data_IF_489831539848
#
_entry.id   IF_489831539848
#
_cell.length_a   1.000
_cell.length_b   1.000
_cell.length_c   1.000
_cell.angle_alpha   90.00
_cell.angle_beta   90.00
_cell.angle_gamma   90.00
#
_symmetry.space_group_name_H-M   'P 1'
#
loop_
_entity.id
_entity.type
_entity.pdbx_description
1 polymer ?
#
# COMPACT_ATOMS: atom_id res chain seq x y z
N UNK A 1 43.70 -78.90 -33.95
CA UNK A 1 44.13 -78.17 -34.70
C UNK A 1 43.28 -77.18 -35.17
N UNK A 2 43.66 -75.91 -34.65
CA UNK A 2 44.84 -75.01 -35.16
C UNK A 2 43.99 -73.55 -34.61
N UNK A 3 45.11 -73.33 -34.20
CA UNK A 3 45.06 -71.30 -34.04
C UNK A 3 44.36 -70.20 -34.97
N UNK A 4 43.94 -69.49 -34.95
CA UNK A 4 44.81 -67.95 -35.38
C UNK A 4 44.28 -66.79 -34.71
N UNK A 5 45.27 -66.18 -33.88
CA UNK A 5 45.04 -64.86 -33.06
C UNK A 5 44.57 -63.22 -33.84
N UNK A 6 43.59 -62.80 -33.73
CA UNK A 6 44.27 -61.39 -34.16
C UNK A 6 43.51 -60.54 -33.28
N UNK A 7 44.33 -59.57 -33.00
CA UNK A 7 44.54 -58.61 -32.08
C UNK A 7 43.75 -57.00 -32.90
N UNK A 8 43.11 -56.37 -31.34
CA UNK A 8 43.48 -54.90 -32.13
C UNK A 8 42.01 -53.82 -31.71
N UNK A 9 42.13 -53.30 -31.38
CA UNK A 9 41.32 -52.06 -31.55
C UNK A 9 40.40 -51.29 -30.60
N UNK A 10 41.15 -50.83 -29.48
CA UNK A 10 40.50 -49.94 -28.82
C UNK A 10 40.11 -48.95 -29.13
N UNK A 11 38.77 -48.49 -29.42
CA UNK A 11 38.28 -47.20 -29.68
C UNK A 11 37.85 -46.38 -28.54
N UNK A 12 38.83 -45.27 -27.81
CA UNK A 12 38.91 -44.77 -26.67
C UNK A 12 37.76 -43.75 -27.45
N UNK A 13 36.23 -43.89 -27.27
CA UNK A 13 35.14 -42.57 -27.20
C UNK A 13 35.60 -41.86 -26.02
N UNK A 14 35.97 -40.62 -26.58
CA UNK A 14 36.23 -39.11 -25.83
C UNK A 14 34.88 -38.74 -25.78
N UNK A 15 34.45 -38.87 -24.56
CA UNK A 15 32.57 -38.20 -24.28
C UNK A 15 33.43 -36.96 -24.12
N UNK A 16 32.86 -35.97 -24.94
CA UNK A 16 33.02 -34.14 -25.26
C UNK A 16 31.99 -34.09 -23.78
N UNK A 17 32.38 -33.56 -23.03
CA UNK A 17 31.56 -32.80 -22.03
C UNK A 17 30.99 -31.35 -22.38
N UNK A 18 29.81 -31.60 -23.00
CA UNK A 18 29.10 -30.57 -23.13
C UNK A 18 28.76 -29.37 -21.62
N UNK A 19 29.81 -28.13 -22.27
CA UNK A 19 29.67 -27.27 -20.99
C UNK A 19 28.70 -26.52 -21.10
N UNK A 20 27.06 -26.87 -20.16
CA UNK A 20 26.11 -26.20 -19.79
C UNK A 20 26.94 -25.02 -19.88
N UNK A 21 26.24 -23.68 -20.55
CA UNK A 21 26.75 -22.65 -20.63
C UNK A 21 25.24 -21.79 -19.87
N UNK A 22 25.17 -22.03 -18.28
CA UNK A 22 24.49 -21.54 -17.62
C UNK A 22 23.86 -20.11 -18.30
N UNK A 23 23.12 -19.93 -18.84
CA UNK A 23 22.28 -18.67 -19.00
C UNK A 23 22.17 -17.94 -17.33
N UNK A 24 22.55 -16.39 -17.49
CA UNK A 24 22.36 -16.19 -16.16
C UNK A 24 20.93 -15.76 -16.54
N UNK A 25 20.53 -16.23 -15.10
CA UNK A 25 19.45 -15.91 -14.61
C UNK A 25 19.00 -14.36 -14.52
N UNK A 26 17.82 -14.25 -15.33
CA UNK A 26 17.29 -12.68 -15.71
C UNK A 26 17.03 -12.34 -14.09
N UNK A 27 18.17 -11.14 -14.15
CA UNK A 27 17.74 -9.93 -12.94
C UNK A 27 16.64 -9.56 -11.99
N UNK A 28 15.86 -10.63 -11.80
CA UNK A 28 14.31 -10.29 -11.46
C UNK A 28 14.35 -8.47 -10.71
N UNK A 29 13.60 -7.71 -10.77
CA UNK A 29 13.37 -6.85 -10.49
C UNK A 29 12.66 -6.81 -8.89
N UNK A 30 12.80 -5.97 -7.90
CA UNK A 30 12.80 -6.73 -6.36
C UNK A 30 11.42 -5.47 -6.53
N UNK A 31 10.15 -6.02 -5.43
CA UNK A 31 9.08 -6.04 -5.13
C UNK A 31 9.33 -4.45 -4.49
N UNK A 32 8.64 -3.29 -5.24
CA UNK A 32 8.75 -2.15 -4.80
C UNK A 32 7.44 -1.83 -3.80
N UNK A 33 7.34 -1.34 -2.19
CA UNK A 33 6.30 -0.68 -1.83
C UNK A 33 6.25 0.81 -1.37
N UNK A 34 5.12 1.39 -1.88
CA UNK A 34 5.12 2.79 -1.33
C UNK A 34 3.91 2.82 -0.05
N UNK A 35 4.64 3.27 0.95
CA UNK A 35 3.94 3.86 2.36
C UNK A 35 4.21 4.92 2.64
N UNK A 36 2.76 5.61 2.37
CA UNK A 36 2.39 6.79 3.25
C UNK A 36 1.85 7.41 4.00
N UNK A 37 2.29 7.82 4.89
CA UNK A 37 2.62 8.32 6.47
C UNK A 37 1.13 8.68 6.49
N UNK A 38 0.36 9.00 7.84
CA UNK A 38 -0.65 9.66 8.46
C UNK A 38 0.33 11.08 8.90
N UNK A 39 -0.91 12.08 8.83
CA UNK A 39 -0.64 13.39 9.31
C UNK A 39 -1.17 14.30 8.39
N UNK A 40 -2.80 14.08 9.02
CA UNK A 40 -3.98 15.15 8.82
C UNK A 40 -4.02 15.81 7.17
N UNK A 41 -4.22 17.50 7.21
CA UNK A 41 -4.37 18.03 6.33
C UNK A 41 -2.93 18.05 5.21
N UNK A 42 -1.26 17.61 5.70
CA UNK A 42 -0.09 17.53 5.34
C UNK A 42 -0.58 16.31 4.69
N UNK A 43 -1.40 15.26 4.68
CA UNK A 43 -1.47 14.23 3.72
C UNK A 43 -1.35 14.78 1.60
N UNK A 44 -1.68 15.62 1.92
CA UNK A 44 -2.05 16.38 0.02
C UNK A 44 -0.09 16.60 -0.13
N UNK A 45 0.65 16.14 0.89
CA UNK A 45 2.33 16.38 0.72
C UNK A 45 2.71 15.38 -0.32
N UNK A 46 1.94 13.68 0.03
CA UNK A 46 2.10 12.58 -0.86
C UNK A 46 1.60 12.60 -2.24
N UNK A 47 0.78 13.78 -2.51
CA UNK A 47 0.58 14.17 -4.18
C UNK A 47 1.37 14.27 -4.83
N UNK A 48 2.27 15.45 -4.01
CA UNK A 48 3.91 15.68 -4.82
C UNK A 48 5.05 14.99 -5.01
N UNK A 49 5.31 13.64 -3.63
CA UNK A 49 5.86 12.60 -4.01
C UNK A 49 5.30 11.36 -5.04
N UNK A 50 4.08 11.42 -5.41
CA UNK A 50 3.82 10.46 -6.55
C UNK A 50 3.66 11.20 -7.93
N UNK A 51 3.60 12.17 -8.07
CA UNK A 51 4.05 13.13 -9.31
C UNK A 51 5.69 13.14 -9.46
N UNK A 52 6.28 13.79 -9.10
CA UNK A 52 7.55 13.19 -8.53
C UNK A 52 8.36 11.61 -9.18
N UNK A 53 7.78 10.78 -8.49
CA UNK A 53 7.86 9.29 -9.21
C UNK A 53 7.31 9.01 -10.38
N UNK A 54 6.25 9.95 -10.82
CA UNK A 54 5.36 9.35 -12.46
C UNK A 54 6.71 10.07 -13.11
N UNK A 55 7.33 11.34 -12.84
CA UNK A 55 8.07 11.79 -13.89
C UNK A 55 9.19 11.46 -13.86
N UNK A 56 9.99 10.21 -12.84
CA UNK A 56 11.16 9.70 -12.75
C UNK A 56 10.80 8.50 -13.33
N UNK A 57 9.55 7.83 -13.58
CA UNK A 57 8.78 6.70 -14.46
C UNK A 57 9.17 5.06 -13.44
N UNK A 58 9.08 5.50 -12.12
CA UNK A 58 9.07 4.91 -10.84
C UNK A 58 7.22 4.65 -10.64
N UNK A 59 7.02 2.84 -10.74
CA UNK A 59 5.68 3.03 -10.30
C UNK A 59 5.60 1.83 -9.33
N UNK A 60 5.01 1.58 -8.17
CA UNK A 60 5.05 1.19 -7.04
C UNK A 60 4.23 0.06 -7.74
N UNK A 61 4.62 -1.05 -7.04
CA UNK A 61 3.87 -2.86 -7.04
C UNK A 61 2.59 -2.60 -6.55
N UNK A 62 2.54 -1.78 -5.12
CA UNK A 62 1.50 -1.81 -4.54
C UNK A 62 1.87 -0.41 -3.23
N UNK A 63 0.46 0.27 -2.65
CA UNK A 63 0.76 0.99 -1.62
C UNK A 63 0.01 0.90 -0.27
N UNK A 64 0.18 0.97 0.71
CA UNK A 64 -0.10 1.03 2.00
C UNK A 64 -0.11 2.55 2.47
N UNK A 65 -0.94 2.61 3.51
CA UNK A 65 -1.41 4.26 3.50
C UNK A 65 -1.91 3.97 5.11
N UNK A 66 -1.68 5.16 5.92
CA UNK A 66 -2.11 5.81 7.52
C UNK A 66 -2.75 6.47 7.23
N UNK A 67 -3.91 6.58 8.16
CA UNK A 67 -4.79 8.03 8.26
C UNK A 67 -4.69 8.79 6.85
N UNK A 68 -4.35 10.19 6.64
CA UNK A 68 -4.29 10.58 6.26
C UNK A 68 -3.34 9.76 4.42
N UNK A 69 -2.48 9.20 4.71
CA UNK A 69 -2.10 8.06 3.68
C UNK A 69 -2.44 7.52 2.82
N UNK A 70 -3.52 6.60 4.49
CA UNK A 70 -4.41 6.24 3.46
C UNK A 70 -5.78 6.59 2.54
N UNK A 71 -5.89 7.45 2.00
CA UNK A 71 -6.83 8.47 1.62
C UNK A 71 -6.12 9.08 0.23
N UNK A 72 -5.02 9.30 0.83
CA UNK A 72 -3.97 9.30 -0.82
C UNK A 72 -3.80 7.93 -1.51
N UNK A 73 -3.56 6.88 -0.88
CA UNK A 73 -3.54 5.56 -1.26
C UNK A 73 -4.90 4.95 -2.06
N UNK A 74 -5.47 5.25 -1.51
CA UNK A 74 -7.11 5.09 -1.99
C UNK A 74 -7.45 5.15 -3.43
N UNK A 75 -7.09 6.56 -3.50
CA UNK A 75 -7.07 7.47 -4.79
C UNK A 75 -6.18 6.73 -5.85
N UNK A 76 -5.07 6.69 -5.20
CA UNK A 76 -3.87 6.26 -6.24
C UNK A 76 -3.86 4.68 -6.36
N UNK A 77 -4.30 3.88 -5.77
CA UNK A 77 -4.21 2.38 -5.98
C UNK A 77 -5.63 2.32 -7.00
N UNK A 78 -6.48 3.50 -6.91
CA UNK A 78 -8.02 3.23 -7.86
C UNK A 78 -7.46 3.59 -9.75
N UNK A 79 -6.42 3.92 -9.74
CA UNK A 79 -6.09 4.42 -10.99
C UNK A 79 -6.05 5.50 -11.12
N UNK A 80 -6.04 6.74 -9.74
CA UNK A 80 -5.57 7.94 -10.34
C UNK A 80 -3.99 8.49 -10.20
N UNK A 81 -3.95 9.24 -11.40
CA UNK A 81 -2.28 10.28 -11.50
C UNK A 81 -1.85 11.32 -10.64
N UNK A 82 -0.82 11.49 -11.02
CA UNK A 82 -0.52 12.81 -9.78
C UNK A 82 -1.34 14.01 -9.82
N UNK A 83 -1.97 14.28 -11.30
CA UNK A 83 -2.75 15.44 -11.69
C UNK A 83 -4.12 15.04 -11.48
N UNK A 84 -4.40 14.03 -11.41
CA UNK A 84 -5.96 13.90 -10.57
C UNK A 84 -6.34 13.90 -9.35
N UNK A 85 -5.08 13.26 -8.74
CA UNK A 85 -5.08 13.18 -7.20
C UNK A 85 -4.32 14.87 -6.71
N UNK A 86 -3.93 15.83 -7.39
CA UNK A 86 -4.19 17.07 -7.22
C UNK A 86 -5.20 17.51 -7.43
N UNK A 87 -6.03 17.56 -8.49
CA UNK A 87 -7.48 18.16 -8.80
C UNK A 87 -8.53 17.50 -7.68
N UNK A 88 -8.30 16.09 -7.14
CA UNK A 88 -9.55 15.66 -6.00
C UNK A 88 -8.78 16.69 -4.77
N UNK A 89 -7.56 16.86 -4.27
CA UNK A 89 -7.36 17.51 -3.44
C UNK A 89 -7.49 18.87 -3.22
N UNK A 90 -8.28 19.60 -4.59
CA UNK A 90 -8.10 21.17 -4.73
C UNK A 90 -9.87 21.27 -4.81
N UNK A 91 -10.04 19.86 -4.99
CA UNK A 91 -11.71 20.01 -4.88
C UNK A 91 -12.31 19.37 -3.65
N UNK A 92 -11.76 18.90 -2.63
CA UNK A 92 -12.29 18.54 -1.54
C UNK A 92 -13.21 20.09 -0.61
N UNK A 93 -14.05 19.85 -0.37
CA UNK A 93 -14.73 20.81 0.12
C UNK A 93 -14.70 20.87 1.48
N UNK A 94 -14.84 22.15 2.16
CA UNK A 94 -14.62 22.26 3.54
C UNK A 94 -15.43 21.72 4.34
N UNK A 95 -16.61 20.72 4.38
CA UNK A 95 -17.00 20.11 4.87
C UNK A 95 -16.36 18.30 5.20
N UNK A 96 -15.96 18.41 3.95
CA UNK A 96 -15.09 16.84 4.12
C UNK A 96 -14.22 16.87 4.78
N UNK A 97 -13.41 18.18 4.83
CA UNK A 97 -11.73 18.42 5.07
C UNK A 97 -12.28 19.00 6.82
N UNK A 98 -13.51 19.37 7.32
CA UNK A 98 -14.22 20.20 8.42
C UNK A 98 -14.06 18.57 9.26
N UNK A 99 -15.04 17.72 8.52
CA UNK A 99 -15.14 15.84 9.26
C UNK A 99 -14.07 15.48 9.48
N UNK A 100 -12.67 15.77 9.17
CA UNK A 100 -11.20 15.48 9.14
C UNK A 100 -10.77 15.98 10.13
N UNK A 101 -10.58 17.51 9.68
CA UNK A 101 -9.68 18.25 10.56
C UNK A 101 -9.97 18.93 11.98
N UNK A 102 -11.41 19.46 12.17
CA UNK A 102 -11.86 19.87 13.74
C UNK A 102 -12.49 19.41 14.16
N UNK A 103 -11.91 19.15 15.54
CA UNK A 103 -12.81 18.76 16.44
C UNK A 103 -13.01 20.33 17.62
N UNK A 104 -13.73 21.01 16.82
CA UNK A 104 -13.96 22.04 17.57
C UNK A 104 -15.39 22.51 17.35
N UNK A 105 -16.27 22.25 18.54
CA UNK A 105 -17.68 23.30 18.47
C UNK A 105 -18.76 22.54 18.36
N UNK A 106 -18.66 20.98 18.47
CA UNK A 106 -20.02 19.70 18.74
C UNK A 106 -19.67 19.22 19.33
N UNK A 107 -21.48 18.91 20.37
CA UNK A 107 -21.40 17.94 22.06
C UNK A 107 -21.09 16.56 21.26
N UNK A 108 -20.29 16.19 21.04
CA UNK A 108 -20.09 14.62 20.49
C UNK A 108 -18.94 14.28 19.23
N UNK A 109 -18.69 13.34 19.51
CA UNK A 109 -17.69 12.77 18.30
C UNK A 109 -17.67 12.31 17.16
N UNK A 110 -17.39 13.34 16.17
CA UNK A 110 -17.59 12.80 14.90
C UNK A 110 -17.63 11.66 14.34
N UNK A 111 -18.66 11.27 13.36
CA UNK A 111 -18.85 10.10 12.82
C UNK A 111 -17.72 9.91 11.48
N UNK A 112 -17.18 10.52 11.36
CA UNK A 112 -16.64 10.53 9.85
C UNK A 112 -17.08 10.13 8.81
N UNK A 113 -18.22 9.59 8.92
CA UNK A 113 -19.28 8.61 7.62
C UNK A 113 -19.23 9.88 6.20
N UNK A 114 -19.01 10.85 6.28
CA UNK A 114 -19.05 12.14 4.73
C UNK A 114 -17.71 11.49 4.29
N UNK A 115 -16.05 11.39 5.15
CA UNK A 115 -15.19 10.83 4.52
C UNK A 115 -15.48 9.46 3.90
N UNK A 116 -16.41 8.23 4.27
CA UNK A 116 -16.28 7.18 3.69
C UNK A 116 -17.11 7.45 2.41
N UNK A 117 -17.96 7.79 2.07
CA UNK A 117 -19.34 8.35 1.22
C UNK A 117 -18.13 9.29 0.13
N UNK A 118 -17.07 9.92 0.36
CA UNK A 118 -16.77 10.82 -0.43
C UNK A 118 -15.77 9.82 -0.95
N UNK A 119 -14.73 9.38 -0.75
CA UNK A 119 -14.13 8.09 -1.20
C UNK A 119 -14.63 6.99 -1.99
N UNK A 120 -16.05 6.82 -1.42
CA UNK A 120 -16.15 5.42 -2.04
C UNK A 120 -16.88 6.49 -3.65
N UNK A 121 -17.68 7.67 -3.41
CA UNK A 121 -18.56 8.14 -4.70
C UNK A 121 -16.93 8.24 -5.96
N UNK A 122 -16.00 8.92 -5.19
CA UNK A 122 -14.79 9.18 -6.13
C UNK A 122 -14.11 7.96 -6.50
N UNK A 123 -14.24 6.35 -6.01
CA UNK A 123 -13.27 5.29 -6.64
C UNK A 123 -14.39 4.63 -6.93
N UNK A 124 -16.17 4.96 -7.37
CA UNK A 124 -16.72 4.06 -7.91
C UNK A 124 -17.51 2.95 -6.86
N UNK A 125 -17.11 3.40 -5.80
CA UNK A 125 -17.64 2.01 -4.48
C UNK A 125 -16.88 0.98 -4.83
N UNK A 126 -15.57 0.92 -5.50
CA UNK A 126 -15.08 -0.48 -5.48
C UNK A 126 -14.57 -1.05 -3.99
N UNK A 127 -14.47 -2.23 -4.01
CA UNK A 127 -14.08 -2.82 -2.79
C UNK A 127 -12.19 -2.69 -2.94
N UNK A 128 -11.72 -2.82 -1.80
CA UNK A 128 -9.98 -2.82 -1.66
C UNK A 128 -9.28 -4.02 -2.73
N UNK A 129 -9.75 -4.97 -2.79
CA UNK A 129 -9.41 -6.33 -3.55
C UNK A 129 -10.15 -6.16 -4.83
N UNK A 130 -10.80 -5.00 -5.35
CA UNK A 130 -11.09 -5.13 -6.79
C UNK A 130 -9.83 -4.01 -7.27
N UNK A 131 -9.32 -2.85 -6.26
CA UNK A 131 -8.48 -1.92 -7.20
C UNK A 131 -7.48 -2.34 -8.22
N UNK A 132 -7.47 -1.79 -9.21
CA UNK A 132 -5.67 -1.81 -9.87
C UNK A 132 -4.51 -2.02 -9.67
N UNK A 133 -4.37 -1.49 -8.22
CA UNK A 133 -3.47 -1.66 -7.35
C UNK A 133 -3.36 -2.17 -6.41
N UNK A 134 -3.01 -2.94 -5.76
CA UNK A 134 -3.11 -3.81 -4.38
C UNK A 134 -2.85 -2.97 -3.81
N UNK A 135 -3.93 -2.79 -2.51
CA UNK A 135 -3.80 -1.73 -1.06
C UNK A 135 -3.92 -2.01 0.23
N UNK A 136 -2.87 -1.46 0.69
CA UNK A 136 -3.41 -1.81 1.85
C UNK A 136 -3.55 -0.75 2.85
N UNK A 137 -4.57 -0.45 4.07
CA UNK A 137 -5.17 0.19 4.87
C UNK A 137 -4.54 0.30 6.28
N UNK A 138 -3.96 0.93 7.29
CA UNK A 138 -3.66 0.17 8.07
C UNK A 138 -4.80 1.37 9.44
N UNK A 139 -5.20 0.50 9.94
CA UNK A 139 -6.09 0.83 11.30
C UNK A 139 -5.21 0.25 12.79
N UNK A 140 -5.83 0.67 13.82
CA UNK A 140 -5.95 0.17 14.93
C UNK A 140 -6.74 -0.36 15.53
N UNK A 141 -7.26 -1.93 15.89
CA UNK A 141 -8.12 -2.41 16.79
C UNK A 141 -7.99 -1.73 18.09
N UNK A 142 -8.97 -1.38 18.18
CA UNK A 142 -9.37 -0.72 19.76
C UNK A 142 -9.38 -1.08 20.68
N UNK A 143 -10.02 -2.76 20.67
CA UNK A 143 -9.64 -3.63 21.57
C UNK A 143 -8.52 -4.59 22.45
N UNK A 144 -7.81 -4.84 21.29
CA UNK A 144 -6.33 -5.50 21.57
C UNK A 144 -4.90 -4.36 21.49
N UNK A 145 -5.04 -2.98 20.99
CA UNK A 145 -4.44 -2.10 20.37
C UNK A 145 -3.32 -2.35 19.22
N UNK A 146 -3.83 -3.38 18.24
CA UNK A 146 -2.76 -3.78 17.53
C UNK A 146 -3.22 -3.46 16.28
N UNK A 147 -1.98 -2.88 15.29
CA UNK A 147 -2.38 -2.79 14.00
C UNK A 147 -3.10 -3.69 13.22
N UNK A 148 -3.82 -3.17 12.40
CA UNK A 148 -4.65 -4.08 11.84
C UNK A 148 -4.29 -3.77 9.83
N UNK A 149 -4.38 -4.67 9.04
CA UNK A 149 -3.80 -4.45 7.79
C UNK A 149 -5.59 -4.09 7.11
N UNK A 150 -5.59 -3.73 6.36
CA UNK A 150 -7.11 -3.84 5.43
C UNK A 150 -6.64 -4.46 4.29
N UNK A 151 -6.76 -5.20 3.39
CA UNK A 151 -6.42 -5.57 2.14
C UNK A 151 -7.87 -5.75 1.22
N UNK A 152 -8.79 -5.99 1.86
CA UNK A 152 -10.68 -6.32 1.70
C UNK A 152 -11.29 -5.58 2.39
N UNK A 153 -12.41 -5.56 1.54
CA UNK A 153 -13.67 -4.54 2.19
C UNK A 153 -14.11 -3.51 1.22
N UNK A 154 -15.21 -2.70 2.09
CA UNK A 154 -15.20 -1.43 1.76
C UNK A 154 -14.12 -0.91 1.78
N UNK A 155 -13.86 0.30 0.23
CA UNK A 155 -12.81 1.17 0.79
C UNK A 155 -13.14 2.36 1.41
N UNK A 156 -14.44 3.28 1.43
CA UNK A 156 -14.30 4.15 2.51
C UNK A 156 -14.35 3.81 3.55
N UNK A 157 -14.77 2.87 4.32
CA UNK A 157 -14.94 2.33 5.30
C UNK A 157 -13.83 2.33 6.41
N UNK A 158 -12.78 1.39 5.34
CA UNK A 158 -11.48 1.17 5.51
C UNK A 158 -10.56 2.56 6.32
N UNK A 159 -10.69 3.42 5.08
CA UNK A 159 -10.12 4.92 4.94
C UNK A 159 -10.65 6.03 6.14
N UNK A 160 -11.98 5.16 6.48
CA UNK A 160 -12.85 6.05 7.70
C UNK A 160 -12.16 5.58 9.12
N UNK A 161 -12.08 4.12 9.02
CA UNK A 161 -11.29 3.30 10.24
C UNK A 161 -10.11 3.91 10.85
N UNK A 162 -9.02 4.19 9.68
CA UNK A 162 -7.74 4.55 9.87
C UNK A 162 -7.21 5.85 9.83
N UNK A 163 -8.41 6.73 9.95
CA UNK A 163 -8.39 8.66 9.82
C UNK A 163 -9.08 8.45 11.26
N UNK A 164 -10.23 7.73 12.02
CA UNK A 164 -10.42 7.68 13.19
C UNK A 164 -10.12 8.11 14.51
N UNK A 165 -9.29 9.12 14.12
CA UNK A 165 -8.52 9.65 15.79
C UNK A 165 -9.19 9.88 16.85
N UNK A 166 -8.59 8.47 17.91
CA UNK A 166 -9.63 9.27 19.23
C UNK A 166 -9.72 10.22 20.19
N UNK A 167 -11.19 10.61 20.76
CA UNK A 167 -11.44 11.68 20.94
C UNK A 167 -11.96 12.65 20.46
N UNK A 168 -11.59 12.59 19.11
CA UNK A 168 -12.42 13.33 17.95
C UNK A 168 -13.29 12.59 16.94
N UNK A 169 -13.00 11.32 16.64
CA UNK A 169 -14.03 10.26 15.76
C UNK A 169 -14.35 9.40 16.64
N UNK A 170 -15.62 8.76 16.21
CA UNK A 170 -15.89 7.67 16.71
C UNK A 170 -15.42 7.03 16.37
N UNK A 171 -15.11 5.51 17.14
CA UNK A 171 -14.65 4.16 16.69
C UNK A 171 -15.39 3.59 15.35
N UNK A 172 -14.94 2.91 13.93
CA UNK A 172 -15.17 2.59 13.44
C UNK A 172 -15.71 0.96 13.93
N UNK A 173 -16.90 0.63 13.96
CA UNK A 173 -17.20 -1.22 13.95
C UNK A 173 -17.37 -1.63 12.44
N UNK A 174 -16.55 -2.47 12.36
CA UNK A 174 -16.50 -3.63 11.25
C UNK A 174 -16.32 -4.78 11.51
N UNK A 175 -17.62 -5.37 11.53
CA UNK A 175 -17.99 -6.81 12.13
C UNK A 175 -18.58 -6.36 13.72
N UNK A 176 -18.03 -7.42 14.72
CA UNK A 176 -17.45 -7.33 15.44
C UNK A 176 -16.78 -6.65 16.09
N UNK A 177 -15.73 -5.87 16.06
CA UNK A 177 -14.76 -5.14 15.51
C UNK A 177 -14.61 -3.78 15.93
N UNK A 178 -13.64 -2.91 16.52
CA UNK A 178 -13.89 -1.41 16.30
C UNK A 178 -12.24 -1.41 16.16
N UNK A 179 -12.20 -0.06 15.25
CA UNK A 179 -11.08 0.58 14.68
C UNK A 179 -10.93 1.81 15.14
N UNK A 180 -9.49 1.92 15.60
CA UNK A 180 -9.60 3.78 15.52
C UNK A 180 -8.16 4.17 14.56
N UNK A 181 -7.49 5.19 14.70
CA UNK A 181 -6.52 5.69 13.86
C UNK A 181 -5.43 4.55 13.41
N UNK A 182 -4.85 3.99 12.32
CA UNK A 182 -3.64 3.72 12.42
C UNK A 182 -2.07 4.37 12.79
N UNK A 183 -2.40 5.64 13.19
CA UNK A 183 -1.20 6.19 13.40
C UNK A 183 -1.18 5.98 15.08
N UNK A 184 -1.76 5.27 15.63
CA UNK A 184 -1.25 5.01 16.76
C UNK A 184 -0.24 4.01 17.23
N UNK A 185 -0.16 3.16 16.09
CA UNK A 185 0.53 1.52 16.21
C UNK A 185 1.45 2.04 14.59
N UNK A 186 1.50 2.48 13.44
CA UNK A 186 2.08 2.79 12.28
C UNK A 186 1.85 3.78 11.88
N UNK A 187 2.60 5.42 12.27
CA UNK A 187 2.40 6.49 11.56
C UNK A 187 2.84 6.48 10.39
N UNK A 188 3.96 5.63 9.85
CA UNK A 188 4.36 5.68 8.71
C UNK A 188 4.76 3.76 8.36
N UNK A 189 3.85 3.35 7.77
CA UNK A 189 3.38 1.97 7.72
C UNK A 189 3.99 1.13 6.85
N UNK A 190 6.11 1.29 7.08
CA UNK A 190 6.43 0.14 6.36
C UNK A 190 7.01 -1.00 6.71
N UNK A 191 6.34 -1.69 7.68
CA UNK A 191 6.25 -2.66 8.70
C UNK A 191 5.21 -3.81 7.78
N UNK A 192 4.05 -2.90 7.60
CA UNK A 192 2.76 -3.46 7.07
C UNK A 192 3.31 -3.39 5.19
N UNK A 193 3.91 -2.59 4.56
CA UNK A 193 4.70 -2.72 3.68
C UNK A 193 5.16 -4.23 2.86
N UNK A 194 6.23 -4.10 4.05
CA UNK A 194 7.28 -5.35 4.20
C UNK A 194 6.09 -6.77 4.51
N UNK A 195 5.37 -6.64 4.44
CA UNK A 195 4.18 -7.76 4.99
C UNK A 195 3.39 -8.13 4.01
N UNK A 196 3.40 -6.88 2.93
CA UNK A 196 2.11 -7.36 1.99
C UNK A 196 3.92 -7.61 0.60
N UNK A 197 5.01 -7.96 1.40
CA UNK A 197 6.12 -8.53 0.40
C UNK A 197 7.17 -7.00 -0.20
N UNK A 198 6.83 -6.38 0.07
CA UNK A 198 7.47 -5.39 -0.43
C UNK A 198 9.39 -5.62 -0.05
N UNK A 199 10.45 -5.45 -0.89
CA UNK A 199 11.61 -5.75 -0.79
C UNK A 199 12.45 -4.50 -0.57
N UNK A 200 11.69 -3.32 -1.74
CA UNK A 200 12.46 -1.65 -1.44
C UNK A 200 11.27 -1.61 -1.20
N UNK A 201 10.76 -0.52 -0.23
CA UNK A 201 9.78 0.01 0.47
C UNK A 201 10.26 1.91 0.48
N UNK A 202 9.31 3.13 -0.36
CA UNK A 202 9.57 4.37 -0.05
C UNK A 202 8.86 4.55 0.97
N UNK A 203 9.18 4.93 1.91
CA UNK A 203 8.04 5.58 3.04
C UNK A 203 8.32 7.14 3.18
N UNK A 204 7.05 7.70 3.17
CA UNK A 204 6.54 8.78 3.03
C UNK A 204 6.54 9.56 4.39
N UNK A 205 6.79 9.98 5.13
CA UNK A 205 6.95 10.65 6.37
C UNK A 205 6.43 12.26 6.53
N UNK A 206 5.07 12.20 6.87
CA UNK A 206 4.40 13.80 6.78
C UNK A 206 4.34 14.39 8.12
N UNK A 207 4.95 13.38 9.07
CA UNK A 207 4.68 14.32 10.67
C UNK A 207 5.62 15.27 10.72
N UNK A 208 4.95 16.10 12.12
CA UNK A 208 5.42 17.10 12.07
C UNK A 208 6.53 16.93 13.32
N UNK A 209 7.73 17.15 13.22
CA UNK A 209 8.66 17.57 13.87
C UNK A 209 8.28 18.40 15.31
N UNK A 210 8.78 17.80 16.21
CA UNK A 210 7.72 18.56 17.46
C UNK A 210 9.24 20.22 17.83
#
# INVERSE_FOLDING_TARGET
>A
QGLLKTSGGTASEGASKEVAVETPAAKRVPKFGLALGGGAARGFAHVGVIQVLEEAGFKPDFVVGTSAGSLVAAFYASGKNGAQLQQLSESMDEATITDWTIPLLGRGMMRGEALARYVNSKTGNQKIEELPMPLGIVATDLHTGQGVLFQRGDLGTAVRASSSVPSVFEPVKIGAREFVDGGLVSPVPVRFARQMGAEFVLAVDISSTP
#
